data_IF_192287316013
#
_entry.id   IF_192287316013
#
_cell.length_a   1.000
_cell.length_b   1.000
_cell.length_c   1.000
_cell.angle_alpha   90.00
_cell.angle_beta   90.00
_cell.angle_gamma   90.00
#
_symmetry.space_group_name_H-M   'P 1'
#
loop_
_entity.id
_entity.type
_entity.pdbx_description
1 polymer ?
#
# COMPACT_ATOMS: atom_id res chain seq x y z
N UNK A 1 0.02 -5.16 14.87
CA UNK A 1 -0.28 -4.45 13.76
C UNK A 1 0.86 -3.05 14.27
N UNK A 2 1.68 -2.92 12.90
CA UNK A 2 2.40 -1.96 12.77
C UNK A 2 2.19 -1.19 11.74
N UNK A 3 1.91 0.23 11.61
CA UNK A 3 1.56 0.81 11.29
C UNK A 3 2.74 1.75 10.42
N UNK A 4 3.49 0.81 9.51
CA UNK A 4 4.08 1.95 8.44
C UNK A 4 3.58 2.74 8.05
N UNK A 5 3.26 3.99 8.16
CA UNK A 5 3.60 5.36 7.95
C UNK A 5 3.80 5.48 6.95
N UNK A 6 4.37 5.78 5.70
CA UNK A 6 5.33 6.55 5.41
C UNK A 6 5.46 7.82 5.26
N UNK A 7 6.78 8.35 5.48
CA UNK A 7 6.95 9.88 5.85
C UNK A 7 6.69 10.43 4.16
N UNK A 8 5.95 11.26 3.90
CA UNK A 8 5.85 11.82 2.72
C UNK A 8 6.63 13.08 2.36
N UNK A 9 7.01 13.10 1.46
CA UNK A 9 7.85 14.57 0.88
C UNK A 9 6.91 15.45 0.71
N UNK A 10 7.16 16.69 0.81
CA UNK A 10 6.61 17.86 0.36
C UNK A 10 5.69 18.21 -0.87
N UNK A 11 6.50 17.54 -1.80
CA UNK A 11 6.89 18.08 -3.46
C UNK A 11 5.64 17.33 -3.84
N UNK A 12 4.98 15.59 -2.77
CA UNK A 12 3.79 14.79 -3.48
C UNK A 12 3.24 14.04 -2.39
N UNK A 13 3.01 14.80 -1.51
CA UNK A 13 2.49 14.84 -0.12
C UNK A 13 1.21 14.25 -0.06
N UNK A 14 0.29 15.02 -1.14
CA UNK A 14 -1.65 14.87 -1.59
C UNK A 14 -1.66 13.22 -2.05
N UNK A 15 -0.74 13.28 -3.06
CA UNK A 15 -0.50 11.90 -3.59
C UNK A 15 0.20 10.28 -3.08
N UNK A 16 1.00 10.71 -2.21
CA UNK A 16 1.39 10.06 -1.12
C UNK A 16 0.64 9.51 0.30
N UNK A 17 -0.33 10.48 0.28
CA UNK A 17 -0.93 10.37 1.52
C UNK A 17 -2.31 9.51 0.42
N UNK A 18 -2.60 9.87 -0.12
CA UNK A 18 -3.69 9.09 -0.90
C UNK A 18 -3.22 7.85 -0.81
N UNK A 19 -1.96 7.81 -2.05
CA UNK A 19 -1.77 6.38 -1.22
C UNK A 19 -1.32 5.14 -0.31
N UNK A 20 -1.00 6.11 0.64
CA UNK A 20 -1.24 5.34 1.98
C UNK A 20 -2.40 5.00 2.49
N UNK A 21 -3.63 5.71 1.84
CA UNK A 21 -4.88 5.74 2.48
C UNK A 21 -5.36 4.37 1.38
N UNK A 22 -5.16 4.26 0.07
CA UNK A 22 -4.83 3.43 -0.36
C UNK A 22 -4.79 1.36 0.14
N UNK A 23 -3.56 1.60 0.12
CA UNK A 23 -3.01 0.73 0.97
C UNK A 23 -3.48 -0.11 2.35
N UNK A 24 -4.07 1.20 3.01
CA UNK A 24 -5.18 0.69 4.23
C UNK A 24 -6.10 -0.13 3.78
N UNK A 25 -6.97 0.54 3.00
CA UNK A 25 -7.66 0.04 2.28
C UNK A 25 -7.98 -1.39 1.53
N UNK A 26 -7.10 -1.63 0.63
CA UNK A 26 -6.34 -3.08 -0.03
C UNK A 26 -6.35 -3.81 0.96
N UNK A 27 -5.26 -3.56 2.38
CA UNK A 27 -5.14 -4.58 3.32
C UNK A 27 -6.67 -4.71 4.15
N UNK A 28 -7.38 -3.64 4.33
CA UNK A 28 -8.88 -4.02 4.75
C UNK A 28 -9.42 -5.23 3.51
N UNK A 29 -9.76 -4.75 2.44
CA UNK A 29 -10.58 -5.88 2.26
C UNK A 29 -9.74 -7.14 1.80
N UNK A 30 -8.19 -7.11 1.77
CA UNK A 30 -7.68 -8.51 1.57
C UNK A 30 -8.72 -9.34 3.10
N UNK A 31 -8.38 -8.71 3.99
CA UNK A 31 -8.74 -9.58 5.32
C UNK A 31 -10.36 -9.89 5.66
N UNK A 32 -11.06 -8.84 4.57
CA UNK A 32 -12.43 -9.20 4.72
C UNK A 32 -12.73 -10.28 3.40
N UNK A 33 -12.02 -10.72 2.45
CA UNK A 33 -12.19 -11.59 1.50
C UNK A 33 -11.88 -13.02 2.60
N UNK A 34 -10.97 -12.68 2.79
CA UNK A 34 -10.01 -13.89 4.08
C UNK A 34 -10.89 -14.45 4.72
N UNK A 35 -11.89 -13.43 5.74
CA UNK A 35 -12.64 -13.77 6.20
C UNK A 35 -13.70 -14.27 6.10
N UNK A 36 -14.24 -14.10 4.85
CA UNK A 36 -15.50 -14.56 3.83
C UNK A 36 -14.99 -16.17 3.48
N UNK A 37 -14.19 -16.34 3.23
CA UNK A 37 -13.96 -17.91 3.02
C UNK A 37 -14.84 -18.94 4.17
N UNK A 38 -14.86 -18.73 5.23
CA UNK A 38 -14.81 -19.01 6.49
C UNK A 38 -16.61 -19.57 6.34
N UNK A 39 -17.12 -18.50 5.88
CA UNK A 39 -18.83 -18.41 5.35
C UNK A 39 -19.67 -19.00 4.08
N UNK A 40 -19.05 -20.17 3.56
CA UNK A 40 -19.01 -20.94 2.45
C UNK A 40 -17.84 -22.26 2.00
N UNK A 41 -18.48 -23.26 2.07
CA UNK A 41 -17.73 -24.25 1.90
C UNK A 41 -17.55 -24.97 0.44
N UNK A 42 -18.05 -24.06 -0.47
CA UNK A 42 -18.26 -24.87 -2.19
C UNK A 42 -17.11 -24.35 -2.94
N UNK A 43 -16.63 -24.89 -3.72
CA UNK A 43 -15.40 -25.04 -3.82
C UNK A 43 -15.24 -23.86 -5.02
N UNK A 44 -16.26 -23.78 -5.82
CA UNK A 44 -15.95 -22.54 -7.08
C UNK A 44 -16.10 -21.24 -5.86
N UNK A 45 -16.68 -21.00 -4.97
CA UNK A 45 -17.10 -19.56 -4.06
C UNK A 45 -15.96 -19.58 -3.53
N UNK A 46 -14.93 -20.37 -2.91
CA UNK A 46 -13.95 -20.12 -2.35
C UNK A 46 -12.53 -19.44 -2.87
N UNK A 47 -12.70 -20.60 -4.47
CA UNK A 47 -11.88 -20.38 -5.63
C UNK A 47 -11.62 -18.70 -6.23
N UNK A 48 -13.43 -18.71 -6.08
CA UNK A 48 -13.32 -16.74 -6.57
C UNK A 48 -13.18 -15.94 -5.67
N UNK A 49 -13.26 -16.45 -4.38
CA UNK A 49 -12.94 -15.56 -3.28
C UNK A 49 -11.61 -15.38 -3.27
N UNK A 50 -10.61 -16.36 -2.96
CA UNK A 50 -9.07 -16.73 -2.98
C UNK A 50 -8.67 -15.49 -4.16
N UNK A 51 -9.00 -15.72 -5.35
CA UNK A 51 -8.84 -15.00 -6.51
C UNK A 51 -8.27 -13.47 -6.43
N UNK A 52 -9.68 -13.24 -6.09
CA UNK A 52 -9.92 -11.50 -5.56
C UNK A 52 -8.92 -11.18 -4.35
N UNK A 53 -8.77 -11.86 -3.39
CA UNK A 53 -7.92 -12.05 -2.22
C UNK A 53 -6.74 -11.59 -3.30
N UNK A 54 -6.21 -12.35 -3.53
CA UNK A 54 -4.72 -12.78 -4.17
C UNK A 54 -4.15 -11.70 -5.36
N UNK A 55 -5.24 -11.03 -6.50
CA UNK A 55 -5.28 -9.95 -7.01
C UNK A 55 -5.24 -8.45 -6.05
N UNK A 56 -5.93 -8.40 -4.61
CA UNK A 56 -5.68 -7.35 -4.09
C UNK A 56 -4.59 -7.31 -3.30
N UNK A 57 -3.85 -8.30 -2.85
CA UNK A 57 -2.44 -8.63 -2.43
C UNK A 57 -1.33 -8.03 -3.41
N UNK A 58 -1.78 -8.41 -5.09
CA UNK A 58 -0.90 -7.89 -5.97
C UNK A 58 -0.99 -6.65 -5.69
N UNK A 59 -1.87 -5.66 -5.54
CA UNK A 59 -2.02 -4.29 -5.54
C UNK A 59 -1.43 -3.63 -4.19
N UNK A 60 -1.53 -4.21 -3.11
CA UNK A 60 -0.62 -4.11 -1.99
C UNK A 60 0.86 -4.27 -2.37
N UNK A 61 1.38 -5.01 -3.05
CA UNK A 61 2.56 -4.79 -2.83
C UNK A 61 2.99 -3.45 -4.03
N UNK A 62 2.81 -3.49 -5.39
CA UNK A 62 2.85 -2.21 -6.10
C UNK A 62 2.32 -1.24 -5.47
N UNK A 63 1.46 -0.31 -4.21
CA UNK A 63 1.51 0.30 -3.79
C UNK A 63 2.55 0.72 -2.66
N UNK A 64 2.92 -0.65 -2.33
CA UNK A 64 4.19 -0.57 -1.62
C UNK A 64 5.44 0.31 -2.27
N UNK A 65 5.72 -0.74 -3.46
CA UNK A 65 6.65 -0.14 -4.09
C UNK A 65 6.93 1.25 -4.51
N UNK A 66 5.76 1.94 -4.86
CA UNK A 66 5.70 3.36 -5.73
C UNK A 66 5.83 3.86 -4.22
N UNK A 67 5.56 3.78 -2.78
CA UNK A 67 5.61 5.01 -1.51
C UNK A 67 7.06 4.31 -1.22
N UNK A 68 7.62 3.26 -1.47
CA UNK A 68 9.12 3.08 -1.19
C UNK A 68 10.30 4.09 -2.11
N UNK A 69 9.58 4.12 -3.64
CA UNK A 69 10.24 5.17 -4.49
C UNK A 69 9.97 6.60 -4.27
N UNK A 70 8.67 6.87 -3.96
CA UNK A 70 8.33 8.44 -3.42
C UNK A 70 8.94 8.55 -2.08
N UNK A 71 9.41 8.16 -0.93
CA UNK A 71 10.33 7.88 0.10
C UNK A 71 11.49 8.20 -0.47
N UNK A 72 12.33 7.33 -1.31
CA UNK A 72 13.77 7.52 -1.60
C UNK A 72 13.74 8.54 -2.29
N UNK A 73 13.00 9.38 -3.11
CA UNK A 73 13.58 10.53 -3.94
C UNK A 73 13.25 11.94 -3.59
N UNK A 74 12.24 11.66 -2.62
CA UNK A 74 12.62 12.77 -1.61
C UNK A 74 13.28 13.32 -0.48
N UNK A 75 14.17 12.01 0.05
CA UNK A 75 15.38 11.83 0.87
C UNK A 75 16.75 12.55 -0.31
N UNK A 76 16.97 12.27 -1.48
CA UNK A 76 17.65 12.53 -1.96
C UNK A 76 17.54 14.29 -2.31
N UNK A 77 16.16 14.45 -2.69
CA UNK A 77 16.22 16.08 -3.11
C UNK A 77 15.99 17.06 -1.69
N UNK A 78 15.89 16.26 -0.26
CA UNK A 78 16.19 17.05 0.83
C UNK A 78 17.95 17.12 1.17
N UNK A 79 18.49 15.85 0.77
CA UNK A 79 20.05 15.92 0.90
C UNK A 79 20.70 17.05 0.34
N UNK A 80 20.01 17.14 -1.35
CA UNK A 80 20.51 18.45 -2.58
C UNK A 80 20.38 19.81 -1.80
N UNK A 81 19.19 20.37 -1.17
CA UNK A 81 19.02 21.04 -0.38
C UNK A 81 19.77 21.37 0.02
N UNK A 82 20.28 20.55 1.48
CA UNK A 82 20.64 21.22 2.53
C UNK A 82 22.35 21.42 1.88
N UNK A 83 22.59 20.49 0.98
CA UNK A 83 24.47 20.62 0.42
C UNK A 83 24.04 22.28 -0.49
N UNK A 84 23.21 23.25 -0.72
CA UNK A 84 23.72 24.17 -1.01
C UNK A 84 23.50 25.33 -0.28
N UNK A 85 23.09 25.47 0.57
CA UNK A 85 22.57 25.80 1.98
C UNK A 85 24.17 26.63 2.97
N UNK A 86 25.14 26.31 2.43
CA UNK A 86 26.37 26.15 2.67
C UNK A 86 27.37 27.66 2.27
#
# INVERSE_FOLDING_TARGET
MSGNEYHCPKVCKNTCNSLNEALRKETAAVKFYEDALEGCNQPEIKNFITEIAEARRAEILKIIQKLNEIHARGQIVDGVISSFNR
#
